data_IF_073362732303
#
_entry.id   IF_073362732303
#
_cell.length_a   1.000
_cell.length_b   1.000
_cell.length_c   1.000
_cell.angle_alpha   90.00
_cell.angle_beta   90.00
_cell.angle_gamma   90.00
#
_symmetry.space_group_name_H-M   'P 1'
#
loop_
_entity.id
_entity.type
_entity.pdbx_description
1 polymer ?
#
# COMPACT_ATOMS: atom_id res chain seq x y z
N UNK A 1 11.19 -7.98 -6.80
CA UNK A 1 9.76 -8.39 -6.12
C UNK A 1 8.84 -8.85 -7.05
N UNK A 2 8.17 -10.02 -6.08
CA UNK A 2 7.16 -10.31 -6.61
C UNK A 2 5.70 -9.95 -5.71
N UNK A 3 4.66 -10.46 -6.11
CA UNK A 3 3.43 -10.25 -4.97
C UNK A 3 3.60 -10.94 -3.83
N UNK A 4 3.97 -12.38 -3.89
CA UNK A 4 4.17 -13.00 -2.71
C UNK A 4 5.02 -11.83 -1.25
N UNK A 5 5.69 -11.32 -1.90
CA UNK A 5 6.78 -10.69 -0.67
C UNK A 5 6.05 -9.48 -0.16
N UNK A 6 4.48 -8.97 -1.17
CA UNK A 6 3.59 -7.75 -0.71
C UNK A 6 2.96 -8.45 0.76
N UNK A 7 3.05 -9.78 0.63
CA UNK A 7 2.25 -10.14 2.05
C UNK A 7 2.77 -10.06 3.45
N UNK A 8 1.60 -9.32 4.48
CA UNK A 8 2.20 -8.96 5.75
C UNK A 8 2.26 -7.91 5.79
N UNK A 9 2.35 -7.20 7.05
CA UNK A 9 2.07 -6.13 8.04
C UNK A 9 3.15 -4.88 6.91
N UNK A 10 3.09 -3.88 6.51
CA UNK A 10 3.07 -2.62 6.28
C UNK A 10 3.07 -1.12 7.24
N UNK A 11 4.33 -0.57 7.19
CA UNK A 11 3.80 0.85 8.09
C UNK A 11 4.29 1.88 6.98
N UNK A 12 3.40 2.72 6.67
CA UNK A 12 3.23 3.88 6.04
C UNK A 12 3.80 4.97 6.38
N UNK A 13 4.42 6.24 5.81
CA UNK A 13 4.95 7.25 5.92
C UNK A 13 4.78 8.33 5.12
N UNK A 14 3.85 9.54 5.13
CA UNK A 14 3.15 10.41 4.71
C UNK A 14 4.36 11.60 4.87
N UNK A 15 4.56 12.05 3.31
CA UNK A 15 5.78 13.80 3.75
C UNK A 15 4.73 14.76 4.55
N UNK A 16 4.85 15.36 5.22
CA UNK A 16 4.33 16.41 5.95
C UNK A 16 3.57 16.16 6.47
N UNK A 17 3.15 14.86 6.76
CA UNK A 17 2.07 14.34 7.89
C UNK A 17 2.77 13.34 8.92
N UNK A 18 2.65 13.50 10.00
CA UNK A 18 2.73 13.63 11.63
C UNK A 18 2.50 11.93 11.81
N UNK A 19 1.34 11.76 11.44
CA UNK A 19 0.92 10.52 11.26
C UNK A 19 1.05 9.84 9.93
N UNK A 20 1.35 8.31 10.51
CA UNK A 20 1.38 7.26 9.42
C UNK A 20 -0.11 6.60 9.16
N UNK A 21 0.07 5.58 8.92
CA UNK A 21 -0.61 4.04 8.23
C UNK A 21 -0.16 2.93 8.50
N UNK A 22 -1.22 1.89 8.77
CA UNK A 22 -0.48 1.00 8.67
C UNK A 22 -0.99 -0.59 7.59
N UNK A 23 -0.56 -0.57 6.86
CA UNK A 23 -1.62 -1.72 5.51
C UNK A 23 -1.45 -3.19 6.28
N UNK A 24 -2.14 -4.15 6.40
CA UNK A 24 -1.93 -5.23 6.48
C UNK A 24 -2.48 -5.99 4.92
N UNK A 25 -1.61 -6.72 3.99
CA UNK A 25 -1.86 -7.26 2.95
C UNK A 25 -1.84 -8.56 2.62
N UNK A 26 -2.67 -9.38 2.09
CA UNK A 26 -2.95 -11.27 1.97
C UNK A 26 -3.32 -10.84 0.56
N UNK A 27 -3.41 -12.71 0.59
CA UNK A 27 -3.74 -13.06 -0.97
C UNK A 27 -4.86 -12.44 -1.20
N UNK A 28 -5.24 -12.52 -2.79
CA UNK A 28 -6.67 -11.67 -3.25
C UNK A 28 -7.40 -13.40 -3.76
N UNK A 29 -8.56 -13.43 -3.26
CA UNK A 29 -8.88 -14.69 -3.34
C UNK A 29 -8.92 -14.63 -4.79
N UNK A 30 -9.16 -14.18 -5.65
CA UNK A 30 -10.13 -14.19 -6.99
C UNK A 30 -8.36 -14.17 -7.92
N UNK A 31 -7.64 -13.35 -7.39
CA UNK A 31 -7.03 -13.21 -8.23
C UNK A 31 -5.36 -13.10 -7.66
N UNK A 32 -4.57 -14.47 -7.98
CA UNK A 32 -3.87 -14.65 -7.55
C UNK A 32 -2.42 -14.13 -7.46
N UNK A 33 -2.33 -13.09 -8.52
CA UNK A 33 -0.91 -12.05 -8.66
C UNK A 33 -1.34 -10.87 -7.54
N UNK A 34 -2.43 -10.62 -7.11
CA UNK A 34 -2.58 -9.36 -6.84
C UNK A 34 -3.23 -9.99 -5.27
N UNK A 35 -2.88 -8.87 -4.26
CA UNK A 35 -3.00 -8.50 -3.19
C UNK A 35 -4.31 -7.63 -2.49
N UNK A 36 -4.57 -7.84 -1.46
CA UNK A 36 -6.10 -7.15 -0.79
C UNK A 36 -5.55 -7.20 0.86
N UNK A 37 -6.43 -6.33 1.02
CA UNK A 37 -5.88 -6.02 2.61
C UNK A 37 -6.48 -4.76 3.30
N UNK A 38 -6.13 -4.37 4.10
CA UNK A 38 -6.64 -3.29 4.44
C UNK A 38 -5.96 -2.67 5.02
N UNK A 39 -6.32 -0.91 5.54
CA UNK A 39 -5.51 0.15 6.04
C UNK A 39 -5.93 0.75 6.65
N UNK A 40 -5.47 1.09 7.97
CA UNK A 40 -5.82 1.90 9.21
C UNK A 40 -4.54 3.21 9.13
N UNK A 41 -5.69 4.60 9.30
CA UNK A 41 -4.71 6.07 9.32
C UNK A 41 -5.79 6.05 10.74
N UNK A 42 -5.20 7.01 11.68
CA UNK A 42 -5.83 7.46 12.45
C UNK A 42 -7.28 6.96 12.99
N UNK A 43 -7.32 6.09 13.17
CA UNK A 43 -8.73 5.26 13.59
C UNK A 43 -9.55 4.82 12.65
N UNK A 44 -8.99 5.61 11.16
CA UNK A 44 -10.10 5.49 9.70
C UNK A 44 -9.71 4.04 9.38
N UNK A 45 -10.29 3.29 8.84
CA UNK A 45 -10.06 1.52 8.38
C UNK A 45 -11.07 1.97 6.72
N UNK A 46 -10.11 1.80 5.74
CA UNK A 46 -10.79 1.43 4.29
C UNK A 46 -9.53 -0.07 3.57
N UNK A 47 -9.90 -0.63 2.75
CA UNK A 47 -9.82 -1.30 1.87
C UNK A 47 -9.08 -1.15 0.94
N UNK A 48 -7.98 -1.71 0.65
CA UNK A 48 -7.11 -1.82 -0.71
C UNK A 48 -6.81 -3.33 -1.21
N UNK A 49 -6.69 -3.11 -2.67
CA UNK A 49 -6.89 -3.48 -3.96
C UNK A 49 -5.32 -3.69 -5.03
N UNK A 50 -3.95 -4.24 -4.86
CA UNK A 50 -3.68 -3.65 -5.79
C UNK A 50 -2.60 -4.89 -6.34
N UNK A 51 -1.12 -4.47 -6.49
CA UNK A 51 -0.63 -5.44 -7.13
C UNK A 51 0.99 -5.29 -7.27
N UNK A 52 2.34 -5.79 -7.68
CA UNK A 52 3.44 -5.77 -7.91
C UNK A 52 4.21 -6.09 -9.30
N UNK A 53 4.37 -5.29 -10.05
CA UNK A 53 4.41 -6.39 -11.45
C UNK A 53 6.72 -5.37 -11.58
N UNK A 54 7.00 -6.19 -11.94
CA UNK A 54 8.31 -5.63 -12.45
C UNK A 54 8.76 -4.60 -11.60
N UNK A 55 8.59 -4.72 -9.88
CA UNK A 55 9.47 -3.41 -8.68
C UNK A 55 7.82 -2.71 -8.97
N UNK A 56 7.22 -2.32 -10.06
CA UNK A 56 6.02 -1.45 -10.14
C UNK A 56 4.92 -1.13 -8.90
N UNK A 57 4.99 -0.90 -8.21
CA UNK A 57 3.83 -1.50 -7.10
C UNK A 57 2.49 -0.57 -7.09
N UNK A 58 1.38 -0.95 -7.35
CA UNK A 58 0.06 -0.40 -7.56
C UNK A 58 -1.28 -0.61 -6.59
N UNK A 59 -1.60 0.62 -5.99
CA UNK A 59 -2.73 0.02 -5.04
C UNK A 59 -3.84 1.29 -5.08
N UNK A 60 -5.11 0.31 -4.89
CA UNK A 60 -6.16 1.47 -4.85
C UNK A 60 -6.73 0.96 -3.62
N UNK A 61 -7.41 2.38 -3.14
CA UNK A 61 -7.91 2.13 -1.49
C UNK A 61 -8.98 2.57 -2.18
N UNK A 62 -9.53 2.08 -0.81
CA UNK A 62 -11.55 2.10 -0.92
C UNK A 62 -12.24 2.22 0.46
N UNK A 63 -13.32 2.85 0.87
CA UNK A 63 -13.53 2.99 1.94
C UNK A 63 -14.73 2.14 2.11
N UNK A 64 -15.50 2.30 1.03
CA UNK A 64 -16.94 1.48 0.65
C UNK A 64 -16.49 0.17 0.03
N UNK A 65 -15.72 -0.11 -0.59
CA UNK A 65 -15.54 -1.37 -1.28
C UNK A 65 -15.77 -1.32 -3.20
N UNK A 66 -16.22 0.10 -3.07
CA UNK A 66 -16.21 0.16 -4.41
C UNK A 66 -15.85 1.26 -5.35
N UNK A 67 -15.84 2.41 -4.58
CA UNK A 67 -15.15 3.70 -5.40
C UNK A 67 -14.02 3.79 -4.58
N UNK A 68 -13.09 4.36 -5.33
CA UNK A 68 -11.82 4.54 -5.18
C UNK A 68 -11.59 5.92 -4.84
N UNK A 69 -10.80 5.47 -3.47
CA UNK A 69 -10.61 7.02 -2.33
C UNK A 69 -9.53 7.75 -2.93
N UNK A 70 -8.59 6.93 -2.92
CA UNK A 70 -7.15 7.24 -3.37
C UNK A 70 -6.14 6.41 -4.41
N UNK A 71 -5.26 6.23 -4.52
CA UNK A 71 -4.31 5.71 -5.13
C UNK A 71 -3.05 5.45 -4.86
N UNK A 72 -2.36 4.40 -4.85
CA UNK A 72 -0.55 4.21 -4.50
C UNK A 72 0.14 4.27 -5.82
N UNK A 73 0.93 4.90 -5.93
CA UNK A 73 1.68 4.64 -7.01
C UNK A 73 3.64 4.36 -6.79
N UNK A 74 3.73 3.48 -7.00
CA UNK A 74 5.63 3.51 -6.33
C UNK A 74 6.31 2.83 -6.73
N UNK A 75 7.71 2.41 -6.72
CA UNK A 75 8.33 1.62 -6.75
C UNK A 75 9.23 0.67 -5.62
N UNK A 76 9.45 -0.81 -6.15
CA UNK A 76 10.02 -1.22 -4.52
C UNK A 76 11.79 -0.36 -4.79
N UNK A 77 12.49 -0.46 -3.52
CA UNK A 77 13.31 0.14 -3.83
C UNK A 77 14.44 -1.13 -3.53
N UNK A 78 15.26 -1.22 -4.64
CA UNK A 78 16.44 -2.56 -5.14
C UNK A 78 17.24 -2.93 -3.51
N UNK A 79 17.56 -1.86 -3.06
CA UNK A 79 18.46 -1.88 -1.85
C UNK A 79 17.85 -2.58 -0.83
N UNK A 80 16.92 -2.33 -0.39
CA UNK A 80 15.30 -2.83 0.70
C UNK A 80 15.65 -4.18 0.63
N UNK A 81 15.85 -5.47 -0.04
CA UNK A 81 15.57 -6.70 -0.59
C UNK A 81 13.86 -7.14 -0.48
N UNK A 82 13.53 -5.93 -0.84
CA UNK A 82 12.10 -6.12 -1.17
C UNK A 82 11.04 -5.13 0.42
N UNK A 83 11.70 -4.64 0.92
CA UNK A 83 11.06 -4.66 2.22
C UNK A 83 10.87 -3.17 2.30
N UNK A 84 10.89 -2.46 1.54
CA UNK A 84 10.87 -1.04 1.10
C UNK A 84 10.25 -0.19 -0.12
N UNK A 85 9.43 0.26 -0.36
CA UNK A 85 8.42 0.94 -1.42
C UNK A 85 8.26 2.44 -1.24
N UNK A 86 8.52 3.36 -2.44
CA UNK A 86 8.52 4.77 -2.20
C UNK A 86 7.58 5.02 -3.59
N UNK A 87 6.47 6.08 -3.34
CA UNK A 87 5.77 7.03 -4.36
C UNK A 87 5.24 7.82 -3.84
N UNK A 88 3.63 7.74 -4.48
CA UNK A 88 2.85 9.02 -4.40
C UNK A 88 1.93 8.47 -4.29
N UNK A 89 1.17 8.87 -3.27
CA UNK A 89 -0.33 8.78 -2.94
C UNK A 89 -1.28 9.76 -3.30
N UNK A 90 -2.10 9.50 -3.77
CA UNK A 90 -2.90 10.87 -4.61
C UNK A 90 -4.67 10.43 -4.29
N UNK A 91 -5.16 11.54 -3.41
CA UNK A 91 -6.13 11.29 -3.12
C UNK A 91 -7.54 11.44 -4.47
N UNK A 92 -8.42 10.54 -4.92
CA UNK A 92 -9.15 10.78 -6.29
C UNK A 92 -10.08 12.04 -6.16
N UNK A 93 -10.92 12.05 -4.45
CA UNK A 93 -12.03 13.51 -4.90
C UNK A 93 -11.30 14.53 -4.94
N UNK A 94 -10.04 15.18 -4.34
CA UNK A 94 -9.13 16.60 -4.55
C UNK A 94 -8.33 16.68 -5.37
N UNK A 95 -7.79 15.49 -5.50
CA UNK A 95 -6.18 15.15 -6.59
C UNK A 95 -4.54 15.91 -5.56
N UNK A 96 -5.38 15.89 -3.98
CA UNK A 96 -4.22 16.04 -3.48
C UNK A 96 -2.89 14.53 -3.71
N UNK A 97 -1.43 15.01 -3.50
CA UNK A 97 -1.14 14.02 -3.43
C UNK A 97 -0.08 14.40 -2.08
N UNK A 98 0.38 13.22 -1.85
CA UNK A 98 1.99 13.00 -0.77
C UNK A 98 2.35 12.15 -1.25
N UNK A 99 4.08 12.35 -1.08
CA UNK A 99 5.02 11.40 -1.38
C UNK A 99 4.57 10.01 0.27
N UNK A 100 5.01 8.62 0.10
CA UNK A 100 5.09 8.14 1.04
C UNK A 100 6.30 7.20 0.95
N UNK A 101 6.36 6.09 1.95
CA UNK A 101 7.62 5.22 2.12
C UNK A 101 7.01 4.25 3.09
N UNK A 102 6.59 3.21 2.02
CA UNK A 102 5.87 2.01 2.88
C UNK A 102 7.59 0.99 3.16
N UNK A 103 7.28 0.31 4.70
CA UNK A 103 8.51 -0.21 5.44
C UNK A 103 7.65 -1.79 5.63
N UNK A 104 8.29 -2.69 5.33
CA UNK A 104 7.43 -3.69 5.61
C UNK A 104 7.98 -3.92 7.23
N UNK A 105 7.43 -4.78 8.32
CA UNK A 105 7.33 -4.83 9.73
C UNK A 105 8.19 -6.27 10.06
N UNK A 106 9.21 -5.96 10.58
CA UNK A 106 9.69 -7.44 10.77
C UNK A 106 8.62 -8.17 11.44
N UNK A 107 9.45 -9.53 11.98
CA UNK A 107 8.61 -10.54 12.92
C UNK A 107 7.26 -10.73 12.43
N UNK A 108 6.78 -10.16 11.63
CA UNK A 108 4.98 -10.48 11.17
C UNK A 108 5.20 -11.13 9.87
N UNK A 109 4.42 -12.27 9.59
CA UNK A 109 4.25 -13.47 8.50
C UNK A 109 3.15 -13.33 8.17
#
# INVERSE_FOLDING_TARGET
MNHLQLYGLWRAEFAGEPQGAVLQLEKHPEFAESVKGTIRRDGAQAQVVGDVDEGVFTLEESIDGRNIAATWNGQVVEASCGKEIRGTWKNTANGAERAFILRKQPGWQ
#
